data_IF_844155510462
#
_entry.id   IF_844155510462
#
_cell.length_a   1.000
_cell.length_b   1.000
_cell.length_c   1.000
_cell.angle_alpha   90.00
_cell.angle_beta   90.00
_cell.angle_gamma   90.00
#
_symmetry.space_group_name_H-M   'P 1'
#
loop_
_entity.id
_entity.type
_entity.pdbx_description
1 polymer ?
#
# COMPACT_ATOMS: atom_id res chain seq x y z
N UNK A 1 -18.71 -8.65 -10.58
CA UNK A 1 -19.04 -10.53 -9.83
C UNK A 1 -17.53 -10.37 -9.85
N UNK A 2 -16.72 -10.33 -9.28
CA UNK A 2 -15.42 -10.71 -9.34
C UNK A 2 -15.15 -12.07 -8.78
N UNK A 3 -14.13 -13.09 -9.83
CA UNK A 3 -14.11 -14.24 -10.10
C UNK A 3 -13.72 -15.37 -8.81
N UNK A 4 -13.61 -14.88 -7.71
CA UNK A 4 -13.15 -15.34 -6.04
C UNK A 4 -12.21 -15.98 -6.93
N UNK A 5 -11.26 -15.38 -7.45
CA UNK A 5 -10.08 -16.01 -7.64
C UNK A 5 -8.67 -15.61 -6.38
N UNK A 6 -8.55 -16.38 -5.60
CA UNK A 6 -7.60 -16.44 -4.36
C UNK A 6 -6.24 -15.86 -4.56
N UNK A 7 -5.80 -16.11 -6.01
CA UNK A 7 -4.45 -15.23 -6.00
C UNK A 7 -4.79 -13.58 -6.33
N UNK A 8 -6.03 -12.86 -6.14
CA UNK A 8 -6.20 -11.82 -6.14
C UNK A 8 -6.95 -11.04 -4.18
N UNK A 9 -7.49 -12.17 -4.11
CA UNK A 9 -8.01 -12.06 -2.87
C UNK A 9 -6.89 -11.74 -1.63
N UNK A 10 -6.43 -10.78 -1.44
CA UNK A 10 -5.10 -9.95 -0.79
C UNK A 10 -5.76 -9.58 0.63
N UNK A 11 -6.86 -9.54 1.44
CA UNK A 11 -6.84 -9.25 2.56
C UNK A 11 -8.03 -10.79 3.00
N UNK A 12 -7.62 -11.86 2.55
CA UNK A 12 -8.01 -12.98 2.93
C UNK A 12 -9.93 -13.13 3.33
N UNK A 13 -10.59 -12.25 3.07
CA UNK A 13 -12.04 -12.13 2.92
C UNK A 13 -13.60 -13.10 1.79
N UNK A 14 -12.75 -13.80 1.23
CA UNK A 14 -12.90 -14.82 0.49
C UNK A 14 -13.42 -14.35 -1.16
N UNK A 15 -13.42 -13.14 -1.11
CA UNK A 15 -13.34 -12.50 -2.81
C UNK A 15 -12.24 -11.49 -2.73
N UNK A 16 -12.16 -11.05 -4.39
CA UNK A 16 -11.70 -10.31 -5.09
C UNK A 16 -11.52 -9.15 -5.60
N UNK A 17 -12.61 -8.12 -4.80
CA UNK A 17 -13.00 -6.94 -4.83
C UNK A 17 -12.18 -5.58 -4.89
N UNK A 18 -13.07 -4.34 -4.47
CA UNK A 18 -12.61 -3.28 -4.14
C UNK A 18 -11.88 -3.35 -2.70
N UNK A 19 -12.23 -3.89 -1.67
CA UNK A 19 -11.29 -4.17 -0.77
C UNK A 19 -10.19 -4.52 0.01
N UNK A 20 -9.44 -5.77 -0.90
CA UNK A 20 -8.40 -6.06 -2.04
C UNK A 20 -7.55 -4.87 -2.52
N UNK A 21 -7.63 -4.46 -3.17
CA UNK A 21 -7.12 -2.90 -3.86
C UNK A 21 -7.00 -2.28 -2.60
N UNK A 22 -7.96 -1.90 -2.12
CA UNK A 22 -7.92 -0.79 -0.63
C UNK A 22 -6.52 -1.63 0.55
N UNK A 23 -6.67 -2.79 0.28
CA UNK A 23 -5.43 -3.46 1.01
C UNK A 23 -4.02 -3.39 0.48
N UNK A 24 -4.13 -3.60 -0.65
CA UNK A 24 -3.27 -3.55 -1.48
C UNK A 24 -1.80 -2.28 -1.34
N UNK A 25 -3.17 -0.95 -1.58
CA UNK A 25 -2.57 0.59 -1.30
C UNK A 25 -2.41 1.06 0.05
N UNK A 26 -3.33 0.55 1.01
CA UNK A 26 -2.96 0.44 2.21
C UNK A 26 -1.87 -0.49 3.07
N UNK A 27 -1.27 -1.10 2.88
CA UNK A 27 -0.46 -1.96 3.34
C UNK A 27 0.65 -2.69 2.57
N UNK A 28 0.57 -2.53 1.14
CA UNK A 28 1.34 -3.34 0.12
C UNK A 28 2.24 -2.25 -0.52
N UNK A 29 1.92 -1.17 -1.14
CA UNK A 29 2.29 -0.51 -2.07
C UNK A 29 3.38 0.21 -1.70
N UNK A 30 4.51 0.28 -2.29
CA UNK A 30 6.28 0.96 -2.03
C UNK A 30 5.84 2.26 -2.05
N UNK A 31 5.81 3.07 -1.62
CA UNK A 31 6.03 4.59 -1.72
C UNK A 31 7.32 5.20 -2.98
N UNK A 32 6.87 6.07 -3.65
CA UNK A 32 7.81 6.65 -4.62
C UNK A 32 8.56 8.15 -4.17
N UNK A 33 8.66 8.10 -3.04
CA UNK A 33 9.10 8.96 -2.56
C UNK A 33 10.59 8.49 -1.85
N UNK A 34 11.22 7.99 -2.41
CA UNK A 34 12.50 6.79 -2.29
C UNK A 34 12.97 6.16 -0.52
N UNK A 35 12.22 6.70 -0.01
CA UNK A 35 12.00 5.99 2.10
C UNK A 35 12.08 4.58 2.04
N UNK A 36 11.95 4.13 0.94
CA UNK A 36 11.47 2.14 0.98
C UNK A 36 10.19 2.10 2.22
N UNK A 37 9.15 3.10 2.03
CA UNK A 37 8.14 3.02 3.19
C UNK A 37 6.87 1.80 2.38
N UNK A 38 6.43 1.62 3.20
CA UNK A 38 4.76 0.62 2.57
C UNK A 38 3.94 1.59 3.17
N UNK A 39 2.57 1.20 2.50
CA UNK A 39 0.98 2.06 2.43
C UNK A 39 1.07 3.45 2.32
N UNK A 40 -0.17 3.91 2.06
CA UNK A 40 -0.89 5.24 1.95
C UNK A 40 -2.38 5.09 1.91
N UNK A 41 -2.55 5.90 1.48
CA UNK A 41 -4.50 5.62 1.46
C UNK A 41 -4.85 6.26 0.20
N UNK A 42 -6.40 5.85 0.15
CA UNK A 42 -6.82 6.54 -1.46
C UNK A 42 -6.72 8.18 -1.41
N UNK A 43 -6.51 8.05 -2.65
CA UNK A 43 -6.29 9.61 -2.98
C UNK A 43 -4.83 10.43 -3.38
N UNK A 44 -3.98 9.27 -2.74
CA UNK A 44 -2.69 9.61 -3.22
C UNK A 44 -2.50 8.89 -4.25
N UNK A 45 -2.27 9.49 -5.62
CA UNK A 45 -2.25 8.77 -6.60
C UNK A 45 -1.27 8.76 -7.61
N UNK A 46 0.03 9.57 -6.54
CA UNK A 46 1.50 9.61 -7.15
C UNK A 46 2.31 8.83 -6.03
N UNK A 47 1.84 8.70 -5.36
CA UNK A 47 2.41 7.59 -4.16
C UNK A 47 3.75 8.07 -3.61
N UNK A 48 3.26 9.21 -3.16
CA UNK A 48 4.23 9.81 -2.96
C UNK A 48 4.29 10.21 -1.09
N UNK A 49 3.32 9.28 -0.27
CA UNK A 49 3.06 9.17 0.61
C UNK A 49 1.96 10.29 1.18
N UNK A 50 1.83 11.44 0.55
CA UNK A 50 1.01 12.34 1.01
C UNK A 50 -0.20 12.61 -0.18
N UNK A 51 -1.66 12.96 0.83
CA UNK A 51 -2.77 13.09 -0.06
C UNK A 51 -3.08 14.66 -0.10
N UNK A 52 -2.69 14.91 -1.07
CA UNK A 52 -2.56 16.95 -1.23
C UNK A 52 -3.37 17.66 -2.05
N UNK A 53 -2.74 19.05 -2.27
CA UNK A 53 -3.39 19.44 -4.01
C UNK A 53 -2.27 19.05 -4.89
N UNK A 54 -1.38 18.24 -5.39
CA UNK A 54 -0.22 17.46 -5.90
C UNK A 54 -1.89 16.64 -6.64
N UNK A 55 -2.36 15.44 -5.69
CA UNK A 55 -3.07 14.40 -6.07
C UNK A 55 -4.58 15.15 -6.92
N UNK A 56 -5.04 15.85 -6.02
CA UNK A 56 -6.14 17.07 -6.26
C UNK A 56 -5.80 17.61 -8.09
N UNK A 57 -4.71 17.98 -8.51
CA UNK A 57 -4.20 18.40 -9.50
C UNK A 57 -4.13 17.42 -10.49
N UNK A 58 -3.76 16.08 -10.16
CA UNK A 58 -3.41 15.18 -11.22
C UNK A 58 -4.83 14.45 -11.52
N UNK A 59 -5.95 13.97 -10.38
CA UNK A 59 -7.05 13.96 -10.57
C UNK A 59 -7.93 14.74 -11.27
N UNK A 60 -7.48 16.14 -11.08
CA UNK A 60 -8.60 17.43 -12.50
C UNK A 60 -8.02 17.04 -13.83
N UNK A 61 -7.21 16.14 -14.21
CA UNK A 61 -6.96 16.16 -15.56
C UNK A 61 -7.26 15.30 -16.29
N UNK A 62 -7.50 14.24 -15.58
CA UNK A 62 -8.78 12.94 -15.49
C UNK A 62 -9.59 13.29 -15.66
N UNK A 63 -10.69 14.32 -14.91
CA UNK A 63 -12.00 14.41 -14.38
C UNK A 63 -12.71 14.27 -15.67
N UNK A 64 -13.89 13.18 -15.42
CA UNK A 64 -14.45 13.38 -16.52
C UNK A 64 -14.25 11.94 -17.82
N UNK A 65 -13.03 11.77 -17.90
CA UNK A 65 -12.83 10.50 -18.43
C UNK A 65 -12.52 9.28 -18.57
N UNK A 66 -12.95 8.81 -19.18
CA UNK A 66 -13.50 7.06 -18.72
C UNK A 66 -12.44 6.13 -19.04
N UNK A 67 -11.91 5.17 -18.38
CA UNK A 67 -10.86 4.47 -18.89
C UNK A 67 -9.74 4.65 -17.89
N UNK A 68 -9.62 5.59 -16.79
CA UNK A 68 -8.46 6.17 -16.05
C UNK A 68 -8.40 4.62 -15.21
N UNK A 69 -7.09 4.90 -14.31
CA UNK A 69 -6.83 4.03 -13.47
C UNK A 69 -6.76 4.84 -12.47
N UNK A 70 -5.82 4.12 -11.35
CA UNK A 70 -5.94 4.42 -9.77
C UNK A 70 -5.12 5.87 -9.84
N UNK A 71 -3.96 5.31 -10.66
CA UNK A 71 -2.81 6.49 -10.53
C UNK A 71 -3.06 7.60 -11.25
N UNK A 72 -3.86 8.02 -12.02
CA UNK A 72 -4.39 8.82 -13.17
C UNK A 72 -5.76 9.50 -12.44
N UNK A 73 -5.87 9.18 -11.45
CA UNK A 73 -7.06 10.04 -10.33
C UNK A 73 -8.44 9.01 -9.93
N UNK A 74 -8.07 7.74 -10.72
CA UNK A 74 -9.87 6.87 -10.30
C UNK A 74 -9.71 6.04 -8.75
N UNK A 75 -10.19 7.00 -7.64
CA UNK A 75 -10.02 6.40 -6.74
C UNK A 75 -10.82 5.14 -6.40
N UNK A 76 -11.96 4.95 -6.81
CA UNK A 76 -12.74 4.04 -6.65
C UNK A 76 -12.63 2.51 -7.85
N UNK A 77 -11.47 3.11 -8.69
CA UNK A 77 -11.42 2.07 -10.17
C UNK A 77 -12.90 2.13 -10.40
N UNK A 78 -13.64 3.08 -10.84
CA UNK A 78 -14.90 2.52 -11.35
C UNK A 78 -14.62 3.11 -13.01
N UNK A 79 -15.96 3.04 -13.87
CA UNK A 79 -15.69 3.63 -15.38
C UNK A 79 -15.45 4.95 -15.61
N UNK A 80 -15.03 6.06 -14.49
CA UNK A 80 -14.92 7.38 -14.86
C UNK A 80 -13.78 7.57 -13.58
N UNK A 81 -13.70 8.91 -13.86
CA UNK A 81 -13.15 9.73 -12.90
C UNK A 81 -14.01 11.20 -12.53
N UNK A 82 -14.81 10.99 -11.55
CA UNK A 82 -15.93 11.71 -11.07
C UNK A 82 -15.91 12.41 -9.76
N UNK A 83 -17.28 13.15 -9.56
CA UNK A 83 -17.36 13.47 -7.97
C UNK A 83 -16.94 12.64 -7.03
N UNK A 84 -16.97 11.06 -6.71
CA UNK A 84 -16.97 9.97 -6.12
C UNK A 84 -15.74 10.16 -5.93
N UNK A 85 -14.55 9.75 -6.52
CA UNK A 85 -13.29 9.97 -6.61
C UNK A 85 -13.12 11.00 -5.72
N UNK A 86 -13.48 12.26 -6.04
CA UNK A 86 -13.11 13.47 -5.46
C UNK A 86 -13.79 13.53 -3.85
N UNK A 87 -14.52 12.81 -3.72
CA UNK A 87 -14.94 12.57 -2.29
C UNK A 87 -14.17 11.90 -1.57
N UNK A 88 -13.71 10.67 -2.09
CA UNK A 88 -13.08 10.10 -1.59
C UNK A 88 -11.27 10.73 -1.19
N UNK A 89 -10.81 11.46 -2.08
CA UNK A 89 -9.67 11.98 -2.23
C UNK A 89 -9.86 13.21 -0.66
N UNK A 90 -10.84 13.79 -0.89
CA UNK A 90 -11.37 14.96 0.10
C UNK A 90 -11.46 13.86 1.51
N UNK A 91 -11.86 13.14 1.73
CA UNK A 91 -11.89 11.91 2.97
C UNK A 91 -10.70 12.07 3.25
N UNK A 92 -9.66 11.65 2.95
CA UNK A 92 -7.94 10.95 3.20
C UNK A 92 -7.23 12.42 3.06
N UNK A 93 -8.03 14.09 2.82
CA UNK A 93 -6.77 14.96 2.29
C UNK A 93 -6.34 15.07 3.77
N UNK A 94 -4.97 15.54 3.76
CA UNK A 94 -3.73 15.97 4.69
C UNK A 94 -3.01 14.64 5.00
N UNK A 95 -3.90 12.99 4.62
CA UNK A 95 -3.42 11.99 4.88
C UNK A 95 -1.29 12.35 4.99
N UNK A 96 -0.48 11.70 6.01
CA UNK A 96 0.72 11.42 5.66
C UNK A 96 0.77 10.37 6.04
N UNK A 97 1.39 9.17 5.22
CA UNK A 97 1.68 8.57 5.27
C UNK A 97 3.36 8.03 6.89
N UNK A 98 2.88 7.12 7.78
CA UNK A 98 3.85 7.40 8.67
C UNK A 98 5.04 6.53 8.57
N UNK A 99 5.79 6.45 8.60
CA UNK A 99 7.40 5.43 8.77
C UNK A 99 6.92 4.40 9.31
N UNK A 100 5.91 3.40 9.07
CA UNK A 100 5.29 1.60 9.27
C UNK A 100 6.52 1.25 9.82
N UNK A 101 6.05 0.94 11.23
CA UNK A 101 7.32 -0.30 12.20
C UNK A 101 8.31 -0.81 11.45
N UNK A 102 9.27 -0.40 11.43
CA UNK A 102 10.70 -1.69 10.63
C UNK A 102 9.91 -3.19 10.72
N UNK A 103 10.04 -3.55 9.81
CA UNK A 103 10.22 -4.79 9.38
C UNK A 103 11.43 -5.43 10.30
N UNK A 104 10.53 -6.62 11.63
CA UNK A 104 11.41 -7.08 12.25
C UNK A 104 12.81 -7.35 11.32
N UNK A 105 14.22 -7.04 12.04
CA UNK A 105 15.12 -7.64 11.59
C UNK A 105 14.70 -9.07 11.38
N UNK A 106 15.73 -9.54 10.45
CA UNK A 106 15.70 -11.20 10.76
C UNK A 106 16.22 -11.84 11.71
N UNK A 107 15.61 -12.74 12.75
CA UNK A 107 16.40 -13.06 13.63
C UNK A 107 17.48 -13.92 13.66
N UNK A 108 18.42 -14.18 12.22
CA UNK A 108 19.51 -14.55 11.79
C UNK A 108 21.02 -14.52 13.21
N UNK A 109 20.64 -13.16 12.96
CA UNK A 109 22.19 -12.56 13.82
C UNK A 109 21.80 -13.41 15.30
N UNK A 110 20.51 -13.28 15.99
CA UNK A 110 20.42 -13.64 17.47
C UNK A 110 20.85 -15.28 17.39
N UNK A 111 19.98 -15.90 16.05
CA UNK A 111 19.93 -17.65 16.03
C UNK A 111 21.23 -17.80 16.02
N UNK A 112 22.11 -17.30 14.99
CA UNK A 112 23.59 -17.25 14.79
C UNK A 112 24.61 -17.45 15.81
N UNK A 113 24.10 -16.05 16.74
CA UNK A 113 25.21 -16.15 18.18
C UNK A 113 24.42 -16.88 19.10
N UNK A 114 23.35 -17.78 19.72
CA UNK A 114 23.03 -18.88 20.12
C UNK A 114 23.70 -19.90 19.32
N UNK A 115 23.72 -20.17 18.09
CA UNK A 115 24.30 -21.49 17.90
C UNK A 115 25.76 -21.41 17.63
N UNK A 116 26.53 -20.18 17.69
CA UNK A 116 28.48 -20.24 17.64
C UNK A 116 27.71 -20.61 18.90
N UNK A 117 27.78 -20.07 20.02
CA UNK A 117 27.75 -20.17 21.31
C UNK A 117 27.25 -21.91 22.27
N UNK A 118 26.56 -22.15 21.58
CA UNK A 118 26.21 -23.94 21.90
C UNK A 118 27.54 -24.64 20.99
N UNK A 119 27.62 -24.23 20.13
CA UNK A 119 28.72 -24.97 18.86
C UNK A 119 30.45 -24.91 20.11
N UNK A 120 30.39 -23.51 20.54
CA UNK A 120 31.74 -23.66 21.29
C UNK A 120 32.17 -23.92 22.40
N UNK A 121 30.57 -24.53 23.17
CA UNK A 121 30.39 -25.05 24.52
C UNK A 121 30.99 -26.16 24.75
N UNK A 122 30.48 -27.35 23.05
CA UNK A 122 30.41 -28.94 22.90
C UNK A 122 31.91 -28.85 22.92
N UNK A 123 32.42 -27.55 22.05
CA UNK A 123 33.93 -28.02 21.76
C UNK A 123 35.05 -27.94 23.36
N UNK A 124 34.78 -27.73 23.82
CA UNK A 124 35.37 -27.69 25.91
C UNK A 124 34.95 -27.83 26.40
N UNK A 125 34.00 -29.19 26.16
CA UNK A 125 33.81 -30.62 26.49
C UNK A 125 34.44 -31.69 26.15
#
# INVERSE_FOLDING_TARGET
DNLGDPAFDLDDDGDADEDDMIFLITNLVELQDGSGRVGTKRGDFNLDGFVDGTDLALMKTAFGQPGQNYADGNANCDAFVDGTDLAILKTNFGFIATTGGGVPEPMTIGLLSLGGLALIRQRRK
#
